data_IF_620315829879
#
_entry.id   IF_620315829879
#
_cell.length_a   1.000
_cell.length_b   1.000
_cell.length_c   1.000
_cell.angle_alpha   90.00
_cell.angle_beta   90.00
_cell.angle_gamma   90.00
#
_symmetry.space_group_name_H-M   'P 1'
#
loop_
_entity.id
_entity.type
_entity.pdbx_description
1 polymer ?
#
# COMPACT_ATOMS: atom_id res chain seq x y z
N UNK A 1 -18.12 4.99 -11.82
CA UNK A 1 -17.37 3.23 -12.26
C UNK A 1 -16.71 3.53 -13.32
N UNK A 2 -15.03 4.27 -13.12
CA UNK A 2 -14.32 4.80 -14.34
C UNK A 2 -13.15 3.94 -14.51
N UNK A 3 -13.56 3.07 -15.19
CA UNK A 3 -12.83 1.76 -15.80
C UNK A 3 -11.80 2.34 -16.82
N UNK A 4 -10.27 2.13 -16.51
CA UNK A 4 -9.49 2.12 -17.43
C UNK A 4 -9.63 1.79 -18.12
N UNK A 5 -9.32 2.59 -19.81
CA UNK A 5 -9.41 2.42 -21.11
C UNK A 5 -8.35 1.03 -21.52
N UNK A 6 -8.82 0.47 -21.79
CA UNK A 6 -8.05 -0.79 -23.19
C UNK A 6 -6.23 -0.86 -23.45
N UNK A 7 -6.41 0.97 -23.95
CA UNK A 7 -5.16 1.50 -24.17
C UNK A 7 -4.00 2.03 -22.43
N UNK A 8 -5.26 2.25 -21.92
CA UNK A 8 -4.25 2.43 -20.63
C UNK A 8 -3.94 0.98 -19.84
N UNK A 9 -4.85 0.28 -19.87
CA UNK A 9 -4.23 -1.43 -19.57
C UNK A 9 -2.69 -1.87 -20.59
N UNK A 10 -3.04 -1.54 -21.58
CA UNK A 10 -1.71 -2.23 -22.48
C UNK A 10 -0.32 -1.00 -22.04
N UNK A 11 -0.26 0.39 -22.10
CA UNK A 11 0.91 1.20 -21.49
C UNK A 11 1.08 0.97 -19.57
N UNK A 12 0.37 0.55 -19.30
CA UNK A 12 0.43 0.10 -17.96
C UNK A 12 1.18 -1.55 -17.89
N UNK A 13 0.78 -2.29 -18.78
CA UNK A 13 1.12 -3.69 -18.44
C UNK A 13 2.88 -3.67 -19.21
N UNK A 14 3.07 -2.28 -20.17
CA UNK A 14 4.78 -2.51 -20.51
C UNK A 14 5.46 -1.46 -19.69
N UNK A 15 4.69 -0.41 -18.68
CA UNK A 15 5.34 -0.02 -17.51
C UNK A 15 6.09 -0.90 -16.85
N UNK A 16 5.35 -2.14 -16.11
CA UNK A 16 5.76 -2.84 -15.41
C UNK A 16 6.56 -4.08 -15.70
N UNK A 17 6.58 -4.46 -17.14
CA UNK A 17 7.49 -5.31 -17.44
C UNK A 17 8.36 -4.43 -17.91
N UNK A 18 8.67 -3.06 -18.04
CA UNK A 18 9.91 -2.40 -17.81
C UNK A 18 10.17 -2.41 -17.27
N UNK A 19 9.50 -2.38 -15.80
CA UNK A 19 10.52 -1.68 -13.86
C UNK A 19 11.34 -3.12 -14.02
N UNK A 20 10.77 -4.74 -14.17
CA UNK A 20 11.61 -5.73 -14.20
C UNK A 20 12.38 -6.32 -14.95
N UNK A 21 12.41 -5.94 -16.71
CA UNK A 21 13.85 -5.63 -16.93
C UNK A 21 14.96 -5.06 -16.81
N UNK A 22 14.45 -3.79 -16.12
CA UNK A 22 15.41 -2.67 -15.87
C UNK A 22 16.00 -2.86 -14.35
N UNK A 23 16.32 -4.29 -13.87
CA UNK A 23 16.80 -4.56 -12.29
C UNK A 23 15.89 -4.31 -11.21
N UNK A 24 14.37 -3.63 -11.10
CA UNK A 24 13.81 -3.60 -10.02
C UNK A 24 13.99 -4.37 -9.00
N UNK A 25 14.12 -4.22 -7.75
CA UNK A 25 13.69 -5.03 -6.79
C UNK A 25 12.74 -4.79 -5.79
N UNK A 26 12.05 -5.89 -5.07
CA UNK A 26 11.51 -5.66 -3.62
C UNK A 26 12.42 -5.32 -2.87
N UNK A 27 11.71 -4.00 -1.71
CA UNK A 27 12.62 -3.08 -0.88
C UNK A 27 11.17 -3.16 0.21
N UNK A 28 11.61 -3.07 1.54
CA UNK A 28 10.44 -3.10 2.68
C UNK A 28 10.94 -1.86 3.22
N UNK A 29 9.70 -1.17 2.90
CA UNK A 29 9.67 0.50 4.12
C UNK A 29 9.17 0.40 5.16
N UNK A 30 9.36 0.81 6.65
CA UNK A 30 9.09 0.90 7.41
C UNK A 30 8.29 2.37 8.22
N UNK A 31 7.39 2.94 9.02
CA UNK A 31 7.03 3.74 9.35
C UNK A 31 8.38 4.14 10.53
N UNK A 32 9.27 5.59 10.30
CA UNK A 32 9.96 6.01 11.13
C UNK A 32 11.33 5.83 10.35
N UNK A 33 11.82 4.72 9.58
CA UNK A 33 12.51 4.49 8.92
C UNK A 33 13.15 5.53 7.36
N UNK A 34 11.61 5.69 6.74
CA UNK A 34 11.06 6.65 5.52
C UNK A 34 9.72 7.19 5.85
N UNK A 35 9.61 8.33 5.29
CA UNK A 35 8.37 9.20 5.81
C UNK A 35 7.26 8.52 4.78
N UNK A 36 6.23 8.21 4.95
CA UNK A 36 5.55 7.63 4.16
C UNK A 36 3.91 8.64 3.36
N UNK A 37 3.64 8.69 2.74
CA UNK A 37 2.67 10.04 2.80
C UNK A 37 1.55 8.89 1.74
N UNK A 38 0.78 9.97 1.62
CA UNK A 38 -0.61 9.33 0.82
C UNK A 38 -1.05 7.86 0.63
N UNK A 39 0.20 7.15 1.36
CA UNK A 39 -0.91 5.58 1.87
C UNK A 39 -2.32 5.72 2.43
N UNK A 40 -3.31 4.85 2.61
CA UNK A 40 -4.05 4.78 3.58
C UNK A 40 -3.72 4.09 4.38
N UNK A 41 -2.60 3.52 5.01
CA UNK A 41 -1.83 3.07 6.18
C UNK A 41 -0.89 3.37 6.78
N UNK A 42 -0.18 3.18 7.99
CA UNK A 42 1.07 3.77 8.57
C UNK A 42 1.33 4.89 8.86
N UNK A 43 0.33 5.78 9.26
CA UNK A 43 0.23 7.66 8.64
C UNK A 43 0.03 7.63 9.81
N UNK A 44 -0.04 7.25 11.16
CA UNK A 44 -0.46 7.77 12.34
C UNK A 44 -0.41 6.75 13.60
N UNK A 45 -0.98 7.12 14.77
CA UNK A 45 -0.70 6.51 15.97
C UNK A 45 -1.46 4.68 15.93
N UNK A 46 -0.27 3.94 15.67
CA UNK A 46 -1.34 2.03 16.05
C UNK A 46 -1.90 2.59 17.01
N UNK A 47 -3.78 1.88 16.60
CA UNK A 47 -4.17 1.49 18.02
C UNK A 47 -3.88 0.13 19.18
N UNK A 48 -4.28 -0.07 20.11
CA UNK A 48 -4.04 -0.91 21.12
C UNK A 48 -4.90 -2.13 21.13
N UNK A 49 -4.68 -2.95 20.88
CA UNK A 49 -5.39 -4.31 20.73
C UNK A 49 -6.62 -4.43 21.18
N UNK A 50 -6.92 -4.28 22.47
CA UNK A 50 -8.21 -4.23 22.76
C UNK A 50 -9.33 -3.25 22.05
N UNK A 51 -8.34 -1.82 21.88
CA UNK A 51 -9.46 -0.68 21.07
C UNK A 51 -9.99 -1.42 19.91
N UNK A 52 -8.63 -2.45 18.97
CA UNK A 52 -9.35 -2.42 17.84
C UNK A 52 -9.63 -4.01 17.58
N UNK A 53 -10.26 -4.88 18.70
CA UNK A 53 -11.26 -5.84 18.77
C UNK A 53 -12.54 -5.08 18.95
N UNK A 54 -12.87 -4.37 19.68
CA UNK A 54 -13.93 -3.23 20.18
C UNK A 54 -14.89 -2.49 18.91
N UNK A 55 -13.54 -2.42 18.08
CA UNK A 55 -14.11 -1.08 16.66
C UNK A 55 -14.29 -2.73 15.84
N UNK A 56 -13.91 -3.54 15.04
CA UNK A 56 -14.66 -4.35 14.35
C UNK A 56 -13.52 -6.05 14.40
N UNK A 57 -14.62 -7.00 14.99
CA UNK A 57 -13.68 -8.46 15.18
C UNK A 57 -13.02 -8.95 14.77
N UNK A 58 -12.93 -8.83 13.37
CA UNK A 58 -11.79 -9.78 12.28
C UNK A 58 -10.49 -8.32 12.23
N UNK A 59 -10.40 -7.01 13.04
CA UNK A 59 -9.23 -5.87 12.84
C UNK A 59 -8.05 -6.83 12.73
N UNK A 60 -7.10 -7.06 12.12
CA UNK A 60 -5.23 -6.77 11.97
C UNK A 60 -4.52 -5.88 12.53
N UNK A 61 -5.10 -4.65 11.89
CA UNK A 61 -4.61 -3.69 12.69
C UNK A 61 -5.35 -2.48 12.52
N UNK A 62 -5.18 -1.08 13.15
CA UNK A 62 -5.74 0.13 12.51
C UNK A 62 -4.41 1.19 13.36
N UNK A 63 -5.36 2.14 13.53
CA UNK A 63 -4.42 3.68 13.55
C UNK A 63 -5.41 5.13 13.74
N UNK A 64 -5.01 6.00 14.64
CA UNK A 64 -5.58 7.07 14.09
C UNK A 64 -4.79 8.31 13.56
N UNK A 65 -5.88 8.93 12.68
CA UNK A 65 -4.74 9.67 11.60
C UNK A 65 -6.19 10.58 11.36
N UNK A 66 -5.24 11.88 11.24
CA UNK A 66 -5.90 13.18 11.73
C UNK A 66 -7.59 13.54 12.58
N UNK A 67 -7.42 12.74 13.35
CA UNK A 67 -8.89 12.22 14.41
C UNK A 67 -9.99 11.28 13.50
N UNK A 68 -9.33 10.45 12.27
CA UNK A 68 -10.14 9.74 11.91
C UNK A 68 -9.59 8.34 12.41
N UNK A 69 -10.16 6.88 12.28
CA UNK A 69 -9.64 5.52 12.83
C UNK A 69 -9.60 4.88 11.22
N UNK A 70 -8.52 4.58 11.05
CA UNK A 70 -8.12 3.19 9.88
C UNK A 70 -8.28 2.23 10.46
N UNK A 71 -9.09 1.02 9.89
CA UNK A 71 -9.38 -0.47 10.37
C UNK A 71 -8.72 -1.42 9.45
N UNK A 72 -7.76 -1.98 9.39
CA UNK A 72 -7.71 -3.32 8.67
C UNK A 72 -8.33 -4.06 8.44
N UNK A 73 -8.82 -4.97 7.97
CA UNK A 73 -9.58 -6.09 8.39
C UNK A 73 -9.32 -7.64 7.38
N UNK A 74 -9.53 -8.49 7.80
CA UNK A 74 -9.59 -10.18 6.66
C UNK A 74 -10.60 -10.26 6.16
N UNK A 75 -11.69 -9.43 6.48
CA UNK A 75 -12.96 -9.25 5.51
C UNK A 75 -13.16 -7.78 5.63
N UNK A 76 -13.81 -7.14 4.25
CA UNK A 76 -14.09 -5.63 4.33
C UNK A 76 -15.33 -5.43 4.53
N UNK A 77 -15.69 -5.03 5.68
CA UNK A 77 -17.13 -5.15 6.22
C UNK A 77 -17.28 -3.83 7.23
N UNK A 78 -18.62 -3.06 7.05
CA UNK A 78 -19.02 -1.79 7.44
C UNK A 78 -19.04 -1.94 9.34
N UNK A 79 -18.50 -0.68 9.86
CA UNK A 79 -18.67 -0.22 11.14
C UNK A 79 -19.73 0.90 10.75
N UNK A 80 -20.61 0.90 12.04
CA UNK A 80 -22.04 1.54 11.43
C UNK A 80 -21.67 2.81 11.05
N UNK A 81 -22.95 3.39 10.71
CA UNK A 81 -23.13 4.68 9.81
C UNK A 81 -22.84 6.26 10.93
N UNK A 82 -21.77 6.33 10.50
CA UNK A 82 -21.65 7.73 11.14
C UNK A 82 -20.19 8.22 12.12
N UNK A 83 -19.74 6.91 11.94
CA UNK A 83 -17.94 7.83 12.28
C UNK A 83 -17.09 7.56 11.94
N UNK A 84 -16.13 8.41 12.02
CA UNK A 84 -14.81 8.66 11.19
C UNK A 84 -14.23 7.56 10.87
N UNK A 85 -14.27 6.18 10.93
CA UNK A 85 -13.82 5.35 11.12
C UNK A 85 -13.48 4.46 9.40
N UNK A 86 -12.99 4.39 8.84
CA UNK A 86 -12.13 3.68 7.25
C UNK A 86 -11.81 2.47 7.60
N UNK A 87 -12.55 1.74 7.55
CA UNK A 87 -12.37 -0.12 6.80
C UNK A 87 -11.94 -0.44 5.59
N UNK A 88 -10.48 -0.81 5.86
CA UNK A 88 -10.03 -1.38 4.83
C UNK A 88 -9.76 -2.81 4.43
N UNK A 89 -10.06 -3.80 3.56
CA UNK A 89 -9.70 -4.82 3.50
C UNK A 89 -8.24 -5.24 3.79
N UNK A 90 -7.72 -6.40 4.31
CA UNK A 90 -6.41 -6.51 4.11
C UNK A 90 -5.86 -6.58 2.47
N UNK A 91 -4.89 -6.12 2.74
CA UNK A 91 -3.90 -6.20 0.84
C UNK A 91 -4.82 -5.00 0.48
N UNK A 92 -5.42 -3.97 0.86
CA UNK A 92 -5.77 -3.26 -0.11
C UNK A 92 -5.33 -2.50 -0.71
N UNK A 93 -3.73 -1.69 -0.23
CA UNK A 93 -2.65 -1.24 -0.55
C UNK A 93 -1.99 -1.58 -1.45
N UNK A 94 -2.19 -3.35 -1.77
CA UNK A 94 -1.81 -3.74 -2.65
C UNK A 94 -1.86 -3.28 -4.27
N UNK A 95 -0.84 -3.09 -4.99
CA UNK A 95 -0.66 -2.09 -6.57
C UNK A 95 -0.91 -1.12 -6.74
N UNK A 96 -0.83 -0.45 -5.65
CA UNK A 96 -0.90 1.35 -5.56
C UNK A 96 0.49 1.47 -6.13
N UNK A 97 0.84 2.96 -6.45
CA UNK A 97 1.75 3.13 -7.51
C UNK A 97 2.79 4.46 -6.99
N UNK A 98 3.65 4.23 -6.27
CA UNK A 98 4.16 5.32 -5.31
C UNK A 98 5.11 5.38 -5.95
N UNK A 99 6.00 7.06 -5.48
CA UNK A 99 7.07 7.60 -5.90
C UNK A 99 7.62 7.44 -4.95
N UNK A 100 9.30 6.79 -4.93
CA UNK A 100 10.14 6.29 -3.80
C UNK A 100 11.54 7.32 -4.40
N UNK A 101 11.57 8.20 -2.96
CA UNK A 101 12.90 8.96 -2.97
C UNK A 101 13.86 8.80 -2.10
N UNK A 102 14.69 8.43 -3.00
CA UNK A 102 16.29 7.82 -2.52
C UNK A 102 17.34 8.54 -3.10
N UNK A 103 18.51 8.77 -2.05
CA UNK A 103 19.82 9.74 -2.60
C UNK A 103 19.79 10.74 -3.02
N UNK A 104 18.41 11.73 -3.15
CA UNK A 104 17.95 12.75 -3.90
C UNK A 104 17.56 12.41 -5.24
N UNK A 105 17.20 11.49 -5.73
CA UNK A 105 16.42 10.93 -6.90
C UNK A 105 14.68 10.10 -6.69
N UNK A 106 13.88 10.31 -7.34
CA UNK A 106 12.90 9.74 -7.46
C UNK A 106 12.89 8.59 -8.19
N UNK A 107 12.12 7.68 -8.33
CA UNK A 107 11.60 6.54 -9.20
C UNK A 107 10.83 5.80 -8.61
N UNK A 108 10.02 5.35 -9.63
CA UNK A 108 8.66 4.72 -9.65
C UNK A 108 8.48 3.32 -8.92
N UNK A 109 7.63 3.20 -8.07
CA UNK A 109 8.01 1.99 -7.36
C UNK A 109 6.10 1.38 -7.11
N UNK A 110 5.75 0.18 -7.21
CA UNK A 110 4.82 -0.32 -7.11
C UNK A 110 4.46 -1.46 -5.51
N UNK A 111 3.52 -0.71 -4.97
CA UNK A 111 2.87 -1.64 -3.13
C UNK A 111 2.76 -2.97 -4.29
N UNK A 112 3.64 -4.05 -3.62
CA UNK A 112 3.64 -5.75 -3.58
C UNK A 112 2.56 -5.89 -2.72
N UNK A 113 2.90 -5.81 -1.15
CA UNK A 113 2.41 -5.92 0.29
C UNK A 113 2.24 -5.15 0.79
N UNK A 114 1.52 -5.58 2.06
CA UNK A 114 1.78 -4.57 3.51
C UNK A 114 1.66 -5.69 4.97
N UNK A 115 2.91 -5.48 5.63
CA UNK A 115 2.46 -6.41 6.69
C UNK A 115 1.73 -5.44 7.94
N UNK A 116 0.65 -6.14 8.97
CA UNK A 116 0.34 -5.32 10.12
C UNK A 116 0.34 -5.52 11.05
N UNK A 117 1.39 -6.77 11.33
CA UNK A 117 1.79 -6.91 12.20
C UNK A 117 3.45 -6.89 12.80
N UNK A 118 3.72 -6.48 11.22
CA UNK A 118 4.84 -6.12 11.78
C UNK A 118 5.41 -4.72 10.75
N UNK A 119 4.65 -3.54 11.41
CA UNK A 119 4.07 -2.65 10.19
C UNK A 119 5.45 -1.46 9.31
N UNK A 120 5.18 -2.49 8.02
CA UNK A 120 5.65 -2.08 6.94
C UNK A 120 4.67 -2.13 5.26
N UNK A 121 5.33 -1.64 4.51
CA UNK A 121 5.09 -1.69 3.23
C UNK A 121 6.49 -2.23 2.03
N UNK A 122 5.58 -3.15 1.14
CA UNK A 122 6.99 -4.18 0.06
C UNK A 122 6.72 -2.82 -0.81
N UNK A 123 7.75 -2.74 -1.24
CA UNK A 123 7.48 -1.65 -2.97
C UNK A 123 8.41 -2.59 -3.75
N UNK A 124 7.99 -2.96 -4.97
CA UNK A 124 9.05 -2.90 -5.70
C UNK A 124 9.53 -1.73 -6.93
N UNK A 125 10.47 -1.77 -6.87
CA UNK A 125 11.19 -0.12 -7.14
C UNK A 125 12.81 -0.19 -7.79
N UNK A 126 13.36 0.33 -8.61
CA UNK A 126 14.85 0.22 -8.85
C UNK A 126 15.51 1.71 -7.73
N UNK A 127 14.91 2.24 -7.44
CA UNK A 127 15.65 2.83 -6.21
C UNK A 127 16.80 2.04 -5.25
N UNK A 128 18.00 2.73 -5.29
CA UNK A 128 19.15 1.81 -4.62
C UNK A 128 19.56 2.86 -3.68
N UNK A 129 20.33 2.58 -2.30
CA UNK A 129 20.37 3.27 -1.19
C UNK A 129 19.17 3.02 -0.42
N UNK A 130 18.82 3.96 0.61
CA UNK A 130 18.18 4.40 1.45
C UNK A 130 16.75 4.92 1.27
N UNK A 131 15.47 4.63 1.44
CA UNK A 131 14.44 5.43 0.80
C UNK A 131 14.11 6.26 2.18
N UNK A 132 13.90 7.47 1.36
CA UNK A 132 13.33 8.90 2.72
C UNK A 132 12.52 9.00 2.71
N UNK A 133 11.32 9.12 1.39
CA UNK A 133 10.09 9.46 1.71
C UNK A 133 9.41 8.27 0.50
N UNK A 134 8.40 7.77 1.09
CA UNK A 134 7.41 7.00 -0.13
C UNK A 134 6.21 7.70 -0.43
N UNK A 135 5.91 8.41 -1.25
CA UNK A 135 4.69 8.54 -2.00
C UNK A 135 3.34 7.68 -2.16
N UNK A 136 2.57 7.39 -1.89
CA UNK A 136 2.07 6.33 -2.38
C UNK A 136 0.55 7.00 -2.94
N UNK A 137 0.44 6.97 -4.07
CA UNK A 137 -0.79 7.50 -5.09
C UNK A 137 -2.06 7.24 -4.47
N UNK A 138 -3.17 7.39 -5.82
CA UNK A 138 -4.03 6.43 -5.17
C UNK A 138 -4.61 5.32 -6.51
N UNK A 139 -3.55 5.65 -7.72
CA UNK A 139 -3.63 4.80 -8.72
C UNK A 139 -2.65 3.01 -8.65
N UNK A 140 -3.67 2.36 -9.38
CA UNK A 140 -3.52 1.19 -8.97
C UNK A 140 -2.90 0.28 -10.26
N UNK A 141 -2.17 -0.73 -10.13
CA UNK A 141 -1.72 -1.59 -10.92
C UNK A 141 -2.26 -3.26 -10.35
N UNK A 142 -2.03 -4.25 -11.39
CA UNK A 142 -2.29 -5.90 -10.89
C UNK A 142 -1.28 -6.16 -11.15
N UNK A 143 -1.05 -7.22 -9.99
CA UNK A 143 0.84 -7.09 -9.28
C UNK A 143 0.78 -8.39 -9.69
N UNK A 144 -0.59 -9.67 -9.96
CA UNK A 144 -0.84 -10.76 -9.48
C UNK A 144 0.26 -11.21 -11.12
N UNK A 145 0.16 -10.66 -12.14
CA UNK A 145 1.34 -10.61 -13.43
C UNK A 145 2.35 -10.52 -13.03
N UNK A 146 2.97 -9.76 -12.23
CA UNK A 146 4.28 -9.71 -11.97
C UNK A 146 4.98 -10.77 -11.40
N UNK A 147 4.53 -10.93 -10.16
CA UNK A 147 4.37 -12.36 -9.18
C UNK A 147 5.01 -13.69 -10.00
N UNK A 148 4.47 -14.20 -11.08
CA UNK A 148 4.67 -14.97 -11.55
C UNK A 148 3.41 -16.51 -11.36
N UNK A 149 2.65 -15.92 -10.40
CA UNK A 149 1.07 -16.07 -10.34
C UNK A 149 0.33 -16.08 -11.08
N UNK A 150 0.26 -17.19 -12.11
CA UNK A 150 -0.91 -17.02 -12.94
C UNK A 150 -2.03 -17.77 -11.82
N UNK A 151 -3.11 -17.25 -12.12
CA UNK A 151 -4.35 -17.59 -11.44
C UNK A 151 -4.64 -18.74 -12.33
N UNK A 152 -4.46 -20.18 -11.89
CA UNK A 152 -5.67 -21.26 -12.16
C UNK A 152 -6.44 -21.15 -11.76
#
# INVERSE_FOLDING_TARGET
>A
EGGKSRGERALHRERLIALRTSGGRERRVRPGEAEIVGAPIFRGEPLAHEALKALHPAALYGESVDGDIVVVARRGGRVGVGSGIHVLREGWERGLIAAVHAGGVMHVGVVTRASYREPSLSVYTRAEGDIEVLEVGRARVDVDSIMGRAKW
#
